data_IF_556559093215
#
_entry.id   IF_556559093215
#
_cell.length_a   1.000
_cell.length_b   1.000
_cell.length_c   1.000
_cell.angle_alpha   90.00
_cell.angle_beta   90.00
_cell.angle_gamma   90.00
#
_symmetry.space_group_name_H-M   'P 1'
#
loop_
_entity.id
_entity.type
_entity.pdbx_description
1 polymer ?
#
# COMPACT_ATOMS: atom_id res chain seq x y z
N UNK A 1 12.96 -28.08 -16.24
CA UNK A 1 12.76 -27.06 -15.82
C UNK A 1 11.08 -26.89 -15.51
N UNK A 2 11.54 -26.84 -14.19
CA UNK A 2 9.76 -27.09 -12.94
C UNK A 2 9.56 -25.22 -13.29
N UNK A 3 8.46 -25.36 -13.89
CA UNK A 3 8.32 -24.00 -13.85
C UNK A 3 7.68 -23.02 -13.18
N UNK A 4 7.93 -21.48 -12.61
CA UNK A 4 7.65 -20.83 -11.32
C UNK A 4 6.45 -21.21 -11.17
N UNK A 5 5.61 -21.32 -10.35
CA UNK A 5 4.43 -22.27 -9.96
C UNK A 5 3.65 -20.73 -9.58
N UNK A 6 3.16 -19.77 -9.85
CA UNK A 6 2.41 -18.75 -9.03
C UNK A 6 0.46 -19.07 -9.07
N UNK A 7 0.80 -19.08 -8.14
CA UNK A 7 -1.13 -19.26 -7.77
C UNK A 7 -1.60 -17.54 -7.07
N UNK A 8 -2.40 -17.14 -7.60
CA UNK A 8 -3.29 -15.72 -7.10
C UNK A 8 -3.90 -16.12 -5.86
N UNK A 9 -3.36 -15.80 -4.73
CA UNK A 9 -4.43 -16.17 -3.59
C UNK A 9 -5.13 -15.39 -2.80
N UNK A 10 -5.21 -13.96 -3.24
CA UNK A 10 -6.05 -13.06 -2.65
C UNK A 10 -5.73 -11.76 -3.86
N UNK A 11 -6.84 -11.36 -4.36
CA UNK A 11 -6.78 -10.28 -5.03
C UNK A 11 -7.70 -8.91 -5.02
N UNK A 12 -7.85 -8.15 -4.88
CA UNK A 12 -9.14 -6.80 -4.93
C UNK A 12 -9.65 -6.31 -6.45
N UNK A 13 -11.18 -6.05 -6.27
CA UNK A 13 -11.86 -5.69 -7.64
C UNK A 13 -11.22 -4.86 -8.63
N UNK A 14 -9.95 -3.88 -7.94
CA UNK A 14 -9.23 -2.93 -8.71
C UNK A 14 -7.82 -2.85 -9.42
N UNK A 15 -7.69 -4.73 -9.03
CA UNK A 15 -6.27 -5.01 -9.81
C UNK A 15 -5.31 -4.25 -9.17
N UNK A 16 -5.10 -2.91 -9.05
CA UNK A 16 -4.03 -2.08 -8.41
C UNK A 16 -3.39 -2.36 -7.03
N UNK A 17 -4.29 -2.70 -6.55
CA UNK A 17 -4.27 -2.86 -5.11
C UNK A 17 -3.41 -3.87 -4.81
N UNK A 18 -2.21 -3.77 -3.68
CA UNK A 18 -1.01 -5.20 -3.60
C UNK A 18 -2.40 -6.59 -3.61
N UNK A 19 -1.86 -7.72 -4.14
CA UNK A 19 -2.26 -8.50 -4.16
C UNK A 19 -1.23 -10.00 -3.38
N UNK A 20 -2.11 -11.07 -3.32
CA UNK A 20 -0.98 -11.60 -2.20
C UNK A 20 -0.92 -13.29 -3.75
N UNK A 21 -0.38 -13.97 -3.90
CA UNK A 21 0.40 -14.88 -4.37
C UNK A 21 0.83 -15.94 -3.89
N UNK A 22 1.13 -17.12 -4.16
CA UNK A 22 1.71 -18.21 -3.72
C UNK A 22 2.98 -18.22 -4.75
N UNK A 23 3.93 -18.11 -4.20
CA UNK A 23 5.22 -18.11 -5.56
C UNK A 23 6.47 -19.01 -4.78
N UNK A 24 6.47 -20.24 -5.49
CA UNK A 24 7.40 -21.27 -4.65
C UNK A 24 7.02 -21.88 -3.85
N UNK A 25 5.85 -21.81 -2.80
CA UNK A 25 5.55 -22.44 -1.43
C UNK A 25 5.26 -21.65 -1.14
N UNK A 26 5.96 -19.93 -0.88
CA UNK A 26 6.28 -19.02 -0.11
C UNK A 26 4.65 -18.17 -0.49
N UNK A 27 4.47 -17.23 0.60
CA UNK A 27 3.45 -16.47 0.72
C UNK A 27 4.05 -15.10 0.35
N UNK A 28 3.36 -14.59 -0.38
CA UNK A 28 3.73 -12.95 -1.21
C UNK A 28 3.38 -12.44 -1.17
N UNK A 29 3.22 -11.10 -0.66
CA UNK A 29 2.63 -9.41 -1.28
C UNK A 29 3.29 -8.98 -2.64
N UNK A 30 2.49 -9.03 -3.72
CA UNK A 30 2.86 -8.67 -4.98
C UNK A 30 2.08 -7.49 -5.42
N UNK A 31 3.27 -6.32 -5.54
CA UNK A 31 2.49 -5.05 -5.83
C UNK A 31 2.94 -4.44 -7.29
N UNK A 32 2.47 -3.79 -8.23
CA UNK A 32 2.77 -3.19 -9.37
C UNK A 32 3.23 -1.45 -9.05
N UNK A 33 4.62 -0.73 -9.30
CA UNK A 33 4.91 0.33 -8.68
C UNK A 33 5.87 0.76 -10.06
N UNK A 34 5.14 2.25 -10.49
CA UNK A 34 6.18 2.55 -11.47
C UNK A 34 6.40 1.94 -12.89
N UNK A 35 7.24 2.28 -13.64
CA UNK A 35 7.63 1.90 -14.95
C UNK A 35 8.92 1.58 -15.00
N UNK A 36 9.96 0.58 -15.31
CA UNK A 36 10.97 0.25 -15.41
C UNK A 36 12.21 1.05 -16.81
N UNK A 37 12.90 1.24 -16.98
CA UNK A 37 13.92 1.64 -18.14
C UNK A 37 13.21 1.34 -19.24
N UNK A 38 12.44 0.35 -19.88
CA UNK A 38 11.69 -0.01 -21.01
C UNK A 38 10.42 0.11 -21.04
N UNK A 39 9.75 1.15 -19.88
CA UNK A 39 8.49 1.62 -19.98
C UNK A 39 7.72 0.37 -19.34
N UNK A 40 7.93 -0.94 -18.91
CA UNK A 40 7.33 -2.11 -18.68
C UNK A 40 6.71 -1.82 -16.93
N UNK A 41 5.74 -1.79 -16.27
CA UNK A 41 4.91 -2.07 -15.22
C UNK A 41 6.14 -2.79 -14.16
N UNK A 42 6.51 -1.83 -13.23
CA UNK A 42 7.53 -2.51 -12.55
C UNK A 42 6.69 -3.26 -11.16
N UNK A 43 6.91 -4.68 -11.24
CA UNK A 43 6.79 -5.75 -10.15
C UNK A 43 7.40 -5.89 -8.83
N UNK A 44 7.03 -5.82 -7.41
CA UNK A 44 8.16 -6.07 -6.72
C UNK A 44 7.18 -7.12 -5.37
N UNK A 45 7.91 -7.75 -5.27
CA UNK A 45 7.18 -9.02 -4.08
C UNK A 45 8.06 -8.66 -2.93
N UNK A 46 7.23 -8.84 -1.73
CA UNK A 46 8.06 -9.56 -0.17
C UNK A 46 7.56 -10.59 0.24
N UNK A 47 7.87 -10.96 1.28
CA UNK A 47 7.22 -12.24 2.27
C UNK A 47 6.22 -12.12 2.88
N UNK A 48 5.11 -12.48 3.31
CA UNK A 48 4.25 -12.01 3.92
C UNK A 48 4.03 -13.51 5.04
N UNK A 49 3.32 -13.96 6.49
CA UNK A 49 2.90 -14.55 6.93
C UNK A 49 1.71 -15.15 6.72
N UNK A 50 0.91 -15.81 7.09
CA UNK A 50 -0.80 -16.59 7.17
C UNK A 50 -1.43 -15.20 8.02
N UNK A 51 -0.64 -14.62 9.30
CA UNK A 51 -1.53 -13.44 9.74
C UNK A 51 -1.71 -12.47 8.89
N UNK A 52 -0.33 -12.14 7.97
CA UNK A 52 -0.85 -10.87 7.55
C UNK A 52 -1.80 -11.37 6.34
N UNK A 53 -1.43 -12.04 5.71
CA UNK A 53 -2.85 -12.81 4.93
C UNK A 53 -4.38 -13.14 5.35
N UNK A 54 -4.65 -13.45 6.70
CA UNK A 54 -5.61 -13.16 6.99
C UNK A 54 -6.31 -11.37 7.17
N UNK A 55 -5.72 -10.76 7.46
CA UNK A 55 -6.35 -9.17 7.80
C UNK A 55 -6.15 -8.29 6.27
N UNK A 56 -5.16 -8.66 5.27
CA UNK A 56 -5.03 -8.16 4.25
C UNK A 56 -6.48 -8.40 3.64
N UNK A 57 -7.04 -10.04 4.14
CA UNK A 57 -8.67 -10.31 3.17
C UNK A 57 -8.87 -9.70 4.00
N UNK A 58 -9.71 -9.25 5.26
CA UNK A 58 -10.60 -9.28 6.37
C UNK A 58 -11.06 -7.50 6.21
N UNK A 59 -9.56 -6.85 6.24
CA UNK A 59 -9.76 -4.94 6.21
C UNK A 59 -8.71 -4.30 5.68
N UNK A 60 -9.70 -3.84 4.63
CA UNK A 60 -9.33 -2.74 3.32
C UNK A 60 -8.48 -1.70 3.89
N UNK A 61 -9.08 -1.03 5.08
CA UNK A 61 -8.14 -0.04 5.86
C UNK A 61 -6.72 -0.41 5.94
N UNK A 62 -6.20 -0.93 6.31
CA UNK A 62 -4.72 -2.02 7.06
C UNK A 62 -4.16 -1.78 5.60
N UNK A 63 -5.28 -2.97 4.67
CA UNK A 63 -4.44 -2.65 3.19
C UNK A 63 -3.67 -2.09 2.64
N UNK A 64 -4.64 -0.86 2.79
CA UNK A 64 -4.72 0.78 1.78
C UNK A 64 -3.44 1.44 2.69
N UNK A 65 -3.51 1.13 3.78
CA UNK A 65 -2.06 1.70 5.04
C UNK A 65 -0.77 1.63 4.64
N UNK A 66 -0.77 -0.14 4.32
CA UNK A 66 0.64 -1.11 4.30
C UNK A 66 0.48 -0.91 2.59
N UNK A 67 -0.23 -0.20 1.40
CA UNK A 67 -0.02 -0.07 -0.24
C UNK A 67 0.72 1.43 0.08
N UNK A 68 0.14 2.39 0.78
CA UNK A 68 0.40 3.67 1.15
C UNK A 68 2.42 3.88 1.76
N UNK A 69 2.09 2.70 2.39
CA UNK A 69 3.24 3.22 3.18
C UNK A 69 4.53 2.48 2.44
N UNK A 70 4.23 1.51 1.12
CA UNK A 70 4.83 0.52 0.65
C UNK A 70 5.65 1.26 -0.55
N UNK A 71 4.63 2.25 -1.21
CA UNK A 71 5.04 2.94 -2.38
C UNK A 71 6.14 3.90 -2.75
N UNK A 72 6.54 4.53 -1.45
CA UNK A 72 7.73 5.25 -1.48
C UNK A 72 8.89 4.63 -1.24
N UNK A 73 9.24 3.03 -1.26
CA UNK A 73 9.90 2.08 -1.00
C UNK A 73 10.31 1.89 -2.42
N UNK A 74 9.42 1.59 -2.63
CA UNK A 74 9.10 1.67 -4.35
C UNK A 74 9.50 2.45 -5.60
N UNK A 75 9.53 3.96 -5.10
CA UNK A 75 9.88 5.19 -5.60
C UNK A 75 11.29 5.29 -5.40
N UNK A 76 11.83 4.81 -4.56
CA UNK A 76 13.25 4.67 -3.90
C UNK A 76 14.27 3.96 -4.84
N UNK A 77 13.41 2.59 -4.60
CA UNK A 77 13.80 1.51 -5.83
C UNK A 77 14.27 2.25 -7.56
N UNK A 78 13.60 3.07 -7.60
CA UNK A 78 13.86 3.86 -9.08
C UNK A 78 13.24 2.95 -10.16
N UNK A 79 13.63 3.07 -11.12
CA UNK A 79 13.58 2.12 -12.10
C UNK A 79 14.62 1.02 -12.41
N UNK A 80 15.46 0.96 -12.01
CA UNK A 80 16.31 0.08 -11.89
C UNK A 80 16.78 -0.87 -10.31
N UNK A 81 16.58 -0.24 -9.63
CA UNK A 81 17.18 -0.81 -8.20
C UNK A 81 15.90 -1.56 -7.66
N UNK A 82 16.49 -2.70 -6.71
CA UNK A 82 15.67 -3.70 -6.20
C UNK A 82 14.82 -2.79 -4.86
N UNK A 83 13.93 -3.65 -4.55
CA UNK A 83 12.82 -2.96 -3.30
C UNK A 83 13.58 -3.58 -2.16
N UNK A 84 14.48 -2.17 -1.20
CA UNK A 84 14.63 -2.46 -0.02
C UNK A 84 13.86 -3.52 1.29
N UNK A 85 13.60 -5.13 0.52
CA UNK A 85 12.94 -5.89 1.02
C UNK A 85 12.82 -5.57 2.91
N UNK A 86 14.44 -5.69 3.79
CA UNK A 86 14.02 -5.03 5.28
C UNK A 86 13.22 -3.80 5.72
N UNK A 87 13.60 -3.21 4.79
CA UNK A 87 12.61 -1.88 4.78
C UNK A 87 11.21 -2.10 4.70
N UNK A 88 10.65 -3.09 3.52
CA UNK A 88 9.17 -3.46 3.24
C UNK A 88 8.97 -4.29 4.41
N UNK A 89 9.20 -5.32 4.62
CA UNK A 89 8.73 -6.47 5.77
C UNK A 89 8.30 -5.94 7.38
N UNK A 90 9.52 -4.56 7.37
CA UNK A 90 9.52 -4.03 8.92
C UNK A 90 8.38 -3.28 8.84
N UNK A 91 7.55 -2.66 7.90
CA UNK A 91 6.02 -2.26 8.03
C UNK A 91 4.76 -2.98 8.26
N UNK A 92 5.24 -4.18 8.03
CA UNK A 92 3.97 -5.50 7.93
C UNK A 92 3.26 -5.04 9.46
N UNK A 93 4.64 -6.03 10.10
CA UNK A 93 3.81 -6.21 12.10
C UNK A 93 3.07 -5.18 12.46
N UNK A 94 3.90 -3.89 12.21
CA UNK A 94 3.35 -2.42 12.74
C UNK A 94 1.87 -2.11 12.41
N UNK A 95 1.79 -2.51 10.86
CA UNK A 95 0.50 -1.93 10.01
C UNK A 95 -0.29 -2.69 10.05
N UNK A 96 -0.18 -3.90 9.99
CA UNK A 96 -1.43 -5.19 9.88
C UNK A 96 -1.55 -5.73 11.18
N UNK A 97 -0.48 -5.55 12.30
CA UNK A 97 -1.15 -6.34 13.40
C UNK A 97 -0.97 -5.27 14.73
N UNK A 98 -0.49 -4.40 14.61
CA UNK A 98 -0.69 -3.18 15.45
C UNK A 98 -1.64 -2.61 15.90
N UNK A 99 -2.30 -2.47 17.18
CA UNK A 99 -3.28 -1.52 17.69
C UNK A 99 -3.59 -0.50 16.93
N UNK A 100 -4.80 -0.06 16.95
CA UNK A 100 -4.97 0.99 16.17
C UNK A 100 -4.23 2.34 15.87
N UNK A 101 -3.93 2.61 17.65
CA UNK A 101 -3.35 4.13 17.92
C UNK A 101 -1.83 3.82 17.81
N UNK A 102 -1.50 2.23 17.72
CA UNK A 102 0.27 2.44 17.58
C UNK A 102 0.28 2.58 15.92
N UNK A 103 -0.75 2.00 15.05
CA UNK A 103 -0.50 2.14 14.11
C UNK A 103 -0.70 3.81 13.84
N UNK A 104 -1.40 4.39 14.25
CA UNK A 104 -1.26 6.14 13.94
C UNK A 104 0.03 6.70 14.32
N UNK A 105 0.25 6.25 15.44
CA UNK A 105 1.09 6.80 16.02
C UNK A 105 2.35 6.46 14.74
N UNK A 106 3.25 5.07 14.30
CA UNK A 106 3.67 4.60 13.86
C UNK A 106 4.06 5.46 12.31
N UNK A 107 2.90 5.99 11.85
CA UNK A 107 2.79 6.61 10.70
C UNK A 107 2.64 8.06 11.02
N UNK A 108 3.08 8.73 11.50
CA UNK A 108 3.95 9.67 12.29
C UNK A 108 5.37 9.92 11.97
N UNK A 109 5.83 8.68 12.30
CA UNK A 109 7.74 8.37 12.16
C UNK A 109 7.90 8.56 10.39
N UNK A 110 6.83 7.70 9.90
CA UNK A 110 7.42 6.92 8.43
C UNK A 110 7.28 8.24 7.54
N UNK A 111 7.28 7.38 6.05
CA UNK A 111 6.79 8.21 4.68
C UNK A 111 6.11 7.49 4.40
N UNK A 112 4.66 8.04 4.02
CA UNK A 112 3.55 7.31 2.87
C UNK A 112 2.55 8.62 1.77
N UNK A 113 2.74 7.56 1.05
CA UNK A 113 1.66 8.21 -0.58
C UNK A 113 0.61 8.82 0.31
N UNK A 114 0.30 9.67 0.92
CA UNK A 114 -1.09 10.46 0.90
C UNK A 114 -2.21 10.68 -0.03
N UNK A 115 -1.65 11.11 -1.16
CA UNK A 115 -2.39 11.10 -2.46
C UNK A 115 -3.00 9.60 -3.28
N UNK A 116 -2.31 8.57 -2.21
CA UNK A 116 -2.73 7.30 -2.90
C UNK A 116 -4.20 6.79 -1.84
N UNK A 117 -4.14 7.01 -0.21
CA UNK A 117 -5.32 7.31 0.22
C UNK A 117 -6.94 8.39 -0.30
N UNK A 118 -6.16 9.63 -0.23
CA UNK A 118 -7.27 10.47 -0.77
C UNK A 118 -7.61 9.75 -2.24
N UNK A 119 -6.82 9.06 -2.83
CA UNK A 119 -7.44 8.14 -4.25
C UNK A 119 -8.65 7.47 -3.79
N UNK A 120 -8.66 6.93 -2.74
CA UNK A 120 -9.26 5.69 -2.19
C UNK A 120 -10.80 6.44 -1.05
N UNK A 121 -10.67 7.87 -1.04
CA UNK A 121 -12.37 8.31 -0.27
C UNK A 121 -11.82 8.60 1.31
N UNK A 122 -10.26 8.76 1.47
CA UNK A 122 -10.01 8.91 3.18
C UNK A 122 -10.22 10.56 3.49
N UNK A 123 -11.13 10.57 4.55
CA UNK A 123 -11.23 12.20 5.03
C UNK A 123 -9.51 12.89 4.72
N UNK A 124 -9.39 14.03 4.23
CA UNK A 124 -8.31 14.74 4.24
C UNK A 124 -8.21 15.68 5.61
N UNK A 125 -8.86 16.14 5.98
CA UNK A 125 -9.35 16.72 7.23
C UNK A 125 -8.51 16.07 8.74
N UNK A 126 -9.39 14.58 8.09
CA UNK A 126 -8.54 13.67 9.63
C UNK A 126 -7.47 12.96 9.10
N UNK A 127 -6.97 12.57 7.91
CA UNK A 127 -5.84 12.48 7.72
C UNK A 127 -4.70 13.39 7.75
N UNK A 128 -4.88 15.01 8.29
CA UNK A 128 -3.93 15.96 8.55
C UNK A 128 -4.03 15.99 10.14
N UNK A 129 -4.74 15.00 10.75
CA UNK A 129 -5.10 15.49 12.06
C UNK A 129 -4.34 14.32 12.33
N UNK A 130 -3.71 13.38 11.67
CA UNK A 130 -3.05 11.57 11.83
C UNK A 130 -4.26 10.96 12.77
N UNK A 131 -5.79 11.01 12.25
CA UNK A 131 -6.78 10.05 12.72
C UNK A 131 -6.86 9.10 11.22
N UNK A 132 -5.89 8.30 11.18
CA UNK A 132 -5.90 7.36 10.20
C UNK A 132 -6.80 6.44 9.88
N UNK A 133 -7.69 5.66 10.69
CA UNK A 133 -8.26 5.10 10.74
C UNK A 133 -10.19 5.53 10.53
N UNK A 134 -10.09 6.58 10.90
CA UNK A 134 -11.22 7.81 11.12
C UNK A 134 -11.20 8.28 9.60
N UNK A 135 -10.35 8.64 8.84
CA UNK A 135 -9.88 8.83 7.80
C UNK A 135 -10.49 8.33 6.60
N UNK A 136 -10.28 7.27 6.89
CA UNK A 136 -10.35 5.61 6.10
C UNK A 136 -12.09 4.81 5.98
N UNK A 137 -12.74 5.84 6.83
CA UNK A 137 -13.92 5.11 7.66
C UNK A 137 -14.79 5.17 6.20
N UNK A 138 -15.11 5.69 5.00
CA UNK A 138 -15.42 5.43 4.09
C UNK A 138 -14.60 5.17 2.67
N UNK A 139 -13.68 4.57 2.86
CA UNK A 139 -12.27 4.15 2.15
C UNK A 139 -12.78 2.95 1.12
N UNK A 140 -12.66 3.22 0.09
CA UNK A 140 -13.48 1.83 -1.28
C UNK A 140 -11.77 1.49 -2.19
N UNK A 141 -12.26 0.19 -2.47
CA UNK A 141 -11.44 -0.80 -3.30
C UNK A 141 -10.83 0.27 -4.44
N UNK A 142 -11.89 1.09 -5.01
CA UNK A 142 -11.93 1.84 -6.05
C UNK A 142 -11.51 3.72 -6.13
N UNK A 143 -10.22 3.63 -6.73
CA UNK A 143 -9.63 4.57 -7.16
C UNK A 143 -10.02 5.67 -7.52
N UNK A 144 -10.61 6.83 -6.65
CA UNK A 144 -11.24 8.46 -7.39
C UNK A 144 -10.10 9.50 -7.93
N UNK A 145 -9.58 9.27 -8.78
CA UNK A 145 -8.74 10.59 -8.65
C UNK A 145 -9.21 11.64 -9.23
N UNK A 146 -10.14 12.19 -9.21
CA UNK A 146 -10.83 13.24 -9.04
C UNK A 146 -10.74 14.12 -7.07
N UNK A 147 -10.45 12.98 -6.68
CA UNK A 147 -10.28 13.96 -5.47
C UNK A 147 -9.12 14.11 -5.06
N UNK A 148 -7.96 13.63 -5.72
CA UNK A 148 -6.97 13.86 -5.45
C UNK A 148 -6.32 15.32 -5.86
N UNK A 149 -6.60 15.46 -7.35
CA UNK A 149 -6.70 16.38 -8.19
C UNK A 149 -7.34 17.78 -7.43
N UNK A 150 -8.59 17.60 -6.46
CA UNK A 150 -9.10 18.54 -5.82
C UNK A 150 -8.36 18.93 -4.40
N UNK A 151 -7.64 17.96 -3.79
CA UNK A 151 -6.80 17.83 -3.03
C UNK A 151 -5.34 18.53 -2.74
N UNK A 152 -5.01 18.47 -4.25
CA UNK A 152 -3.55 19.19 -4.87
C UNK A 152 -3.88 20.53 -5.12
N UNK A 153 -5.18 20.64 -5.57
CA UNK A 153 -5.48 22.23 -6.04
C UNK A 153 -6.06 23.35 -4.66
N UNK A 154 -6.43 22.21 -3.69
CA UNK A 154 -6.32 23.13 -2.24
C UNK A 154 -5.65 23.13 -1.94
N UNK A 155 -4.70 22.48 -1.73
CA UNK A 155 -3.10 22.59 -0.98
C UNK A 155 -2.25 23.91 -1.79
N UNK A 156 -2.17 23.58 -3.42
CA UNK A 156 -1.50 24.74 -3.54
C UNK A 156 -2.25 25.96 -3.52
N UNK A 157 -3.49 26.38 -2.90
CA UNK A 157 -4.16 27.75 -2.76
C UNK A 157 -3.87 28.18 -1.36
N UNK A 158 -3.50 26.94 -0.49
CA UNK A 158 -2.99 27.31 1.02
C UNK A 158 -1.43 28.11 1.04
N UNK A 159 -0.51 27.81 -0.54
CA UNK A 159 0.51 27.80 0.06
C UNK A 159 0.91 29.70 -0.51
#
# INVERSE_FOLDING_TARGET
MLGVMTEVLFSRENGWIPRVIRENGELVLELGAGADANRDPRRFTLPISEAHLAVIRSDLVRHLLLWSAILPLCAAAGIRGPLDERAAVALLDPILLGAPAEVESFFQDIRWDVRRLVAQGADVELLGRGRLFAALGSATERADWSLVREYDANRGRAR
#
